data_IF_855404683467
#
_entry.id   IF_855404683467
#
_cell.length_a   1.000
_cell.length_b   1.000
_cell.length_c   1.000
_cell.angle_alpha   90.00
_cell.angle_beta   90.00
_cell.angle_gamma   90.00
#
_symmetry.space_group_name_H-M   'P 1'
#
loop_
_entity.id
_entity.type
_entity.pdbx_description
1 polymer ?
#
# COMPACT_ATOMS: atom_id res chain seq x y z
N UNK A 1 -22.56 -57.25 22.33
CA UNK A 1 -22.22 -55.72 22.95
C UNK A 1 -21.12 -54.64 22.86
N UNK A 2 -19.99 -55.17 22.50
CA UNK A 2 -18.33 -54.61 21.92
C UNK A 2 -18.50 -54.27 20.56
N UNK A 3 -19.33 -54.48 19.43
CA UNK A 3 -19.44 -53.95 18.15
C UNK A 3 -20.59 -52.95 18.44
N UNK A 4 -21.89 -52.80 18.82
CA UNK A 4 -22.38 -51.74 19.00
C UNK A 4 -21.93 -50.71 19.46
N UNK A 5 -21.33 -50.93 20.62
CA UNK A 5 -20.78 -49.22 21.19
C UNK A 5 -19.22 -48.69 20.48
N UNK A 6 -18.77 -49.78 19.60
CA UNK A 6 -17.59 -49.10 18.99
C UNK A 6 -18.77 -48.18 17.01
N UNK A 7 -20.03 -48.94 16.80
CA UNK A 7 -20.76 -48.10 15.71
C UNK A 7 -21.31 -46.63 16.76
N UNK A 8 -21.94 -46.46 17.54
CA UNK A 8 -22.11 -45.47 18.23
C UNK A 8 -21.17 -44.63 18.71
N UNK A 9 -19.88 -44.70 18.90
CA UNK A 9 -18.70 -44.14 19.10
C UNK A 9 -18.23 -43.72 17.91
N UNK A 10 -18.22 -44.11 16.84
CA UNK A 10 -17.86 -43.56 15.29
C UNK A 10 -18.82 -42.81 15.09
N UNK A 11 -19.60 -43.24 15.07
CA UNK A 11 -21.10 -41.91 14.22
C UNK A 11 -21.22 -40.94 15.43
N UNK A 12 -21.05 -41.05 16.60
CA UNK A 12 -20.79 -39.29 17.78
C UNK A 12 -19.74 -38.56 16.81
N UNK A 13 -18.16 -39.38 16.55
CA UNK A 13 -16.87 -38.54 16.16
C UNK A 13 -17.77 -37.48 14.64
N UNK A 14 -18.00 -38.46 14.22
CA UNK A 14 -18.63 -38.47 12.79
C UNK A 14 -19.71 -37.11 13.06
N UNK A 15 -20.74 -37.11 13.57
CA UNK A 15 -21.59 -35.66 13.73
C UNK A 15 -20.80 -34.79 14.77
N UNK A 16 -19.71 -34.81 15.65
CA UNK A 16 -18.81 -33.81 16.21
C UNK A 16 -18.60 -33.35 14.76
N UNK A 17 -17.76 -34.20 14.28
CA UNK A 17 -16.52 -33.29 13.08
C UNK A 17 -17.47 -32.66 11.91
N UNK A 18 -18.49 -33.11 11.71
CA UNK A 18 -19.74 -32.51 10.87
C UNK A 18 -20.13 -31.33 11.19
N UNK A 19 -20.72 -30.89 12.75
CA UNK A 19 -20.99 -29.75 12.98
C UNK A 19 -19.63 -28.64 13.62
N UNK A 20 -18.37 -28.74 13.13
CA UNK A 20 -17.44 -27.77 13.51
C UNK A 20 -17.45 -27.37 11.84
N UNK A 21 -17.97 -27.30 10.74
CA UNK A 21 -17.92 -27.45 9.73
C UNK A 21 -19.37 -25.96 8.95
N UNK A 22 -20.41 -26.43 9.79
CA UNK A 22 -21.53 -25.49 9.91
C UNK A 22 -21.72 -24.44 10.67
N UNK A 23 -20.82 -24.02 11.24
CA UNK A 23 -20.92 -22.90 12.95
C UNK A 23 -20.43 -21.47 11.73
N UNK A 24 -21.61 -21.04 11.29
CA UNK A 24 -21.80 -19.16 10.65
C UNK A 24 -20.79 -18.25 11.88
N UNK A 25 -19.30 -17.71 11.28
CA UNK A 25 -18.86 -17.26 12.21
C UNK A 25 -19.13 -15.71 11.84
N UNK A 26 -19.77 -15.30 13.20
CA UNK A 26 -20.40 -13.90 13.50
C UNK A 26 -19.20 -13.31 13.94
N UNK A 27 -18.00 -13.75 14.14
CA UNK A 27 -17.16 -13.13 14.35
C UNK A 27 -15.63 -12.93 13.51
N UNK A 28 -16.30 -13.09 12.65
CA UNK A 28 -15.24 -13.42 11.13
C UNK A 28 -14.17 -14.82 11.62
N UNK A 29 -13.72 -14.74 9.72
CA UNK A 29 -13.71 -16.24 9.21
C UNK A 29 -11.41 -16.47 9.85
N UNK A 30 -11.37 -15.26 9.91
CA UNK A 30 -9.07 -15.39 10.32
C UNK A 30 -9.40 -15.39 11.58
N UNK A 31 -10.24 -14.73 12.24
CA UNK A 31 -10.27 -14.98 14.02
C UNK A 31 -10.78 -16.04 14.43
N UNK A 32 -11.96 -16.80 13.87
CA UNK A 32 -12.45 -18.07 13.93
C UNK A 32 -12.16 -19.15 14.30
N UNK A 33 -11.74 -18.77 12.68
CA UNK A 33 -11.48 -20.68 12.15
C UNK A 33 -9.84 -20.53 11.28
N UNK A 34 -8.82 -19.32 11.33
CA UNK A 34 -7.92 -19.38 10.69
C UNK A 34 -8.07 -19.19 9.54
N UNK A 35 -9.30 -18.76 8.89
CA UNK A 35 -9.27 -18.53 7.28
C UNK A 35 -9.06 -17.36 6.94
N UNK A 36 -8.79 -17.43 5.56
CA UNK A 36 -9.32 -16.80 4.29
C UNK A 36 -10.44 -16.80 3.84
N UNK A 37 -11.16 -15.98 3.81
CA UNK A 37 -12.72 -15.89 2.39
C UNK A 37 -13.32 -15.27 2.03
N UNK A 38 -11.91 -14.34 1.18
CA UNK A 38 -12.20 -12.96 0.46
C UNK A 38 -12.04 -13.92 -1.12
N UNK A 39 -11.73 -15.21 -1.12
CA UNK A 39 -11.24 -15.54 -2.67
C UNK A 39 -10.00 -14.84 -3.32
N UNK A 40 -9.24 -14.69 -2.63
CA UNK A 40 -8.23 -14.50 -3.12
C UNK A 40 -7.05 -15.82 -3.00
N UNK A 41 -5.88 -15.78 -3.96
CA UNK A 41 -5.36 -16.99 -4.34
C UNK A 41 -5.01 -17.92 -3.23
N UNK A 42 -5.16 -18.85 -3.30
CA UNK A 42 -4.79 -20.03 -2.35
C UNK A 42 -5.62 -19.95 -1.51
N UNK A 43 -7.00 -19.71 -1.23
CA UNK A 43 -7.85 -19.62 -0.38
C UNK A 43 -9.11 -20.55 -1.25
N UNK A 44 -10.14 -21.48 -0.24
CA UNK A 44 -10.48 -22.85 -0.63
C UNK A 44 -12.13 -22.08 -1.04
N UNK A 45 -12.47 -21.38 0.12
CA UNK A 45 -14.19 -20.99 0.44
C UNK A 45 -13.89 -19.11 0.17
N UNK A 46 -15.21 -18.61 -0.03
CA UNK A 46 -15.50 -17.35 -0.25
C UNK A 46 -16.74 -16.99 0.75
N UNK A 47 -17.05 -15.86 1.62
CA UNK A 47 -18.00 -15.52 1.90
C UNK A 47 -19.57 -16.38 0.77
N UNK A 48 -19.65 -16.26 -0.30
CA UNK A 48 -20.46 -16.77 -1.06
C UNK A 48 -20.72 -18.42 -0.40
N UNK A 49 -19.82 -18.74 -0.02
CA UNK A 49 -19.46 -20.70 -0.11
C UNK A 49 -20.86 -20.68 0.74
N UNK A 50 -20.67 -20.19 2.02
CA UNK A 50 -21.62 -20.61 3.08
C UNK A 50 -22.81 -19.79 3.00
N UNK A 51 -22.95 -18.11 2.51
CA UNK A 51 -23.74 -17.82 2.69
C UNK A 51 -25.08 -17.54 1.60
N UNK A 52 -24.67 -18.16 0.07
CA UNK A 52 -25.35 -18.48 -0.52
C UNK A 52 -26.05 -17.06 -1.54
N UNK A 53 -26.96 -17.12 -2.11
CA UNK A 53 -27.61 -15.68 -2.98
C UNK A 53 -29.19 -15.41 -2.24
N UNK A 54 -29.31 -15.85 -1.47
CA UNK A 54 -30.38 -15.10 -0.80
C UNK A 54 -31.17 -13.89 -0.58
N UNK A 55 -30.22 -13.08 -0.49
CA UNK A 55 -30.31 -11.59 -0.96
C UNK A 55 -29.66 -11.40 -2.41
N UNK A 56 -29.93 -10.67 -3.13
CA UNK A 56 -28.67 -9.83 -4.15
C UNK A 56 -28.02 -9.25 -3.43
N UNK A 57 -26.71 -9.79 -2.77
CA UNK A 57 -25.87 -9.10 -2.81
C UNK A 57 -24.65 -8.33 -3.48
N UNK A 58 -24.36 -7.42 -3.24
CA UNK A 58 -23.12 -6.82 -3.79
C UNK A 58 -22.24 -6.34 -3.00
N UNK A 59 -20.92 -6.22 -3.18
CA UNK A 59 -20.07 -5.93 -2.81
C UNK A 59 -18.85 -4.18 -3.73
N UNK A 60 -18.06 -3.36 -3.08
CA UNK A 60 -17.82 -2.57 -3.26
C UNK A 60 -16.58 -2.78 -2.00
N UNK A 61 -15.47 -1.66 -2.96
CA UNK A 61 -13.88 -1.51 -2.35
C UNK A 61 -13.45 -0.30 -2.83
N UNK A 62 -13.31 0.40 -1.89
CA UNK A 62 -12.27 1.45 -2.13
C UNK A 62 -11.34 1.98 -1.22
N UNK A 63 -9.97 1.72 -2.16
CA UNK A 63 -8.86 2.49 -1.02
C UNK A 63 -8.81 4.25 -1.52
N UNK A 64 -8.74 5.31 -0.40
CA UNK A 64 -9.01 6.66 -0.55
C UNK A 64 -8.16 7.28 0.15
N UNK A 65 -8.00 8.62 -0.76
CA UNK A 65 -6.57 9.09 -0.46
C UNK A 65 -6.80 10.17 1.22
N UNK A 66 -6.11 11.05 1.62
CA UNK A 66 -6.19 11.54 2.96
C UNK A 66 -7.43 13.04 2.77
N UNK A 67 -8.15 13.03 1.31
CA UNK A 67 -8.90 13.97 1.03
C UNK A 67 -10.42 12.74 1.08
N UNK A 68 -10.30 11.85 0.99
CA UNK A 68 -11.16 10.61 0.70
C UNK A 68 -11.91 10.78 -0.54
N UNK A 69 -10.75 10.88 -1.25
CA UNK A 69 -11.09 10.34 -2.96
C UNK A 69 -10.87 9.27 -2.84
N UNK A 70 -11.28 7.82 -4.10
CA UNK A 70 -10.69 6.96 -4.51
C UNK A 70 -9.78 7.35 -5.53
N UNK A 71 -8.39 6.30 -5.17
CA UNK A 71 -7.59 6.23 -5.60
C UNK A 71 -7.19 5.07 -6.23
N UNK A 72 -6.94 4.72 -7.46
CA UNK A 72 -6.52 3.80 -8.96
C UNK A 72 -4.94 3.44 -8.88
N UNK A 73 -4.23 4.49 -7.63
CA UNK A 73 -2.67 4.00 -7.80
C UNK A 73 -2.31 4.65 -6.27
N UNK A 74 -0.87 4.06 -5.87
CA UNK A 74 -0.44 4.18 -4.31
C UNK A 74 1.06 4.85 -4.48
N UNK A 75 1.19 5.86 -3.97
CA UNK A 75 2.60 6.47 -3.20
C UNK A 75 2.92 5.70 -2.18
N UNK A 76 3.93 4.71 -2.16
CA UNK A 76 4.97 3.94 -1.46
C UNK A 76 4.86 4.66 -0.24
N UNK A 77 4.39 3.70 0.96
CA UNK A 77 4.77 4.68 2.19
C UNK A 77 3.55 5.58 2.60
N UNK A 78 2.68 5.75 1.91
CA UNK A 78 1.53 6.88 2.04
C UNK A 78 0.79 6.01 3.08
N UNK A 79 0.00 6.89 3.50
CA UNK A 79 -1.23 5.91 4.44
C UNK A 79 -2.50 6.57 4.06
N UNK A 80 -3.66 5.32 3.55
CA UNK A 80 -4.89 5.40 3.06
C UNK A 80 -6.01 4.76 3.80
N UNK A 81 -7.25 5.24 3.81
CA UNK A 81 -8.78 4.48 3.95
C UNK A 81 -8.94 3.48 3.01
N UNK A 82 -9.34 2.05 3.40
CA UNK A 82 -9.42 0.94 3.11
C UNK A 82 -10.76 0.83 3.23
N UNK A 83 -11.73 0.92 2.42
CA UNK A 83 -13.59 0.60 2.59
C UNK A 83 -13.79 -0.36 1.94
N UNK A 84 -15.18 -1.27 2.67
CA UNK A 84 -15.63 -2.35 2.24
C UNK A 84 -17.00 -1.93 2.34
N UNK A 85 -17.81 -2.19 1.51
CA UNK A 85 -18.89 -2.05 1.85
C UNK A 85 -20.24 -3.03 0.91
N UNK A 86 -20.98 -3.58 1.92
CA UNK A 86 -21.96 -4.84 1.47
C UNK A 86 -23.18 -4.29 1.06
N UNK A 87 -23.42 -4.20 -0.10
CA UNK A 87 -25.12 -3.67 -0.03
C UNK A 87 -26.09 -5.10 -0.56
N UNK A 88 -27.22 -4.88 0.04
CA UNK A 88 -28.49 -5.94 0.11
C UNK A 88 -29.51 -5.24 0.51
N UNK A 89 -30.83 -5.16 0.57
CA UNK A 89 -31.69 -4.88 0.27
C UNK A 89 -32.58 -5.79 1.39
N UNK A 90 -32.78 -5.43 2.77
CA UNK A 90 -33.78 -6.19 3.87
C UNK A 90 -32.70 -7.17 4.55
N UNK A 91 -31.07 -7.11 4.26
CA UNK A 91 -30.35 -7.83 4.98
C UNK A 91 -30.61 -6.93 6.72
N UNK A 92 -30.43 -7.83 7.87
CA UNK A 92 -30.12 -7.03 9.07
C UNK A 92 -28.84 -7.22 9.68
N UNK A 93 -27.87 -7.50 9.34
CA UNK A 93 -26.50 -7.67 9.66
C UNK A 93 -25.29 -7.77 8.68
N UNK A 94 -24.27 -7.21 8.71
CA UNK A 94 -23.22 -7.31 7.25
C UNK A 94 -22.16 -7.79 8.12
N UNK A 95 -21.18 -8.90 7.16
CA UNK A 95 -20.07 -9.26 7.57
C UNK A 95 -18.96 -9.17 6.40
N UNK A 96 -17.70 -9.04 6.66
CA UNK A 96 -16.88 -8.53 5.27
C UNK A 96 -15.30 -9.49 6.02
N UNK A 97 -14.46 -9.41 4.89
CA UNK A 97 -13.21 -10.17 5.00
C UNK A 97 -12.21 -9.29 3.87
N UNK A 98 -11.50 -8.58 4.44
CA UNK A 98 -10.11 -8.14 3.21
C UNK A 98 -8.95 -8.54 3.49
N UNK A 99 -8.30 -8.76 2.34
CA UNK A 99 -6.66 -9.16 2.53
C UNK A 99 -5.88 -8.17 0.95
N UNK A 100 -4.51 -7.53 1.06
CA UNK A 100 -4.09 -7.19 0.07
C UNK A 100 -2.78 -8.01 -0.18
N UNK A 101 -2.83 -8.03 -1.86
CA UNK A 101 -1.42 -9.22 -2.25
C UNK A 101 -0.95 -8.69 -3.12
N UNK A 102 0.60 -8.73 -3.36
CA UNK A 102 1.20 -8.38 -4.37
C UNK A 102 1.36 -9.22 -6.25
N UNK A 103 1.87 -8.96 -6.85
CA UNK A 103 1.58 -9.70 -8.54
C UNK A 103 2.14 -10.77 -8.01
N UNK A 104 2.91 -11.47 -7.22
CA UNK A 104 3.23 -12.89 -6.59
C UNK A 104 1.98 -13.41 -5.86
N UNK A 105 1.25 -13.19 -5.66
CA UNK A 105 0.45 -13.64 -4.17
C UNK A 105 0.89 -13.53 -2.91
N UNK A 106 1.90 -12.91 -2.75
CA UNK A 106 2.63 -12.92 -1.63
C UNK A 106 2.05 -11.42 -0.46
N UNK A 107 1.97 -11.55 0.88
CA UNK A 107 1.39 -10.59 1.59
C UNK A 107 1.85 -9.31 1.81
N UNK A 108 0.91 -8.07 1.49
CA UNK A 108 1.33 -6.73 1.54
C UNK A 108 1.13 -6.29 2.68
N UNK A 109 -0.09 -6.75 3.36
CA UNK A 109 -0.40 -6.46 5.00
C UNK A 109 -0.67 -4.79 4.86
N UNK A 110 -0.35 -4.03 5.67
CA UNK A 110 -0.43 -2.59 6.55
C UNK A 110 -2.18 -2.06 6.98
N UNK A 111 -2.24 -3.26 7.37
CA UNK A 111 -3.83 -2.75 7.61
C UNK A 111 -3.53 -2.51 9.29
N UNK A 112 -4.23 -1.12 9.72
CA UNK A 112 -4.16 -0.42 10.97
C UNK A 112 -5.29 0.62 11.18
N UNK A 113 -5.50 0.82 12.54
CA UNK A 113 -6.34 1.67 12.82
C UNK A 113 -7.89 1.19 12.13
N UNK A 114 -8.06 -0.16 12.75
CA UNK A 114 -9.79 -0.12 11.94
C UNK A 114 -10.73 0.42 13.14
N UNK A 115 -11.98 0.48 12.20
CA UNK A 115 -13.21 1.20 12.78
C UNK A 115 -13.06 -0.05 13.98
N UNK A 116 -14.15 0.68 14.94
CA UNK A 116 -14.62 -0.13 15.25
C UNK A 116 -15.98 -1.41 15.51
N UNK A 117 -15.99 -1.76 14.00
CA UNK A 117 -16.74 -2.99 13.50
C UNK A 117 -15.69 -3.77 13.00
N UNK A 118 -14.49 -3.28 12.82
CA UNK A 118 -13.58 -4.01 12.03
C UNK A 118 -12.48 -4.28 13.31
N UNK A 119 -11.89 -5.35 12.71
CA UNK A 119 -10.80 -6.57 13.17
C UNK A 119 -9.68 -6.15 12.83
N UNK A 120 -8.16 -6.97 12.89
CA UNK A 120 -6.99 -6.99 11.82
C UNK A 120 -6.45 -8.22 12.62
N UNK A 121 -6.49 -9.50 11.99
CA UNK A 121 -6.01 -10.80 12.03
C UNK A 121 -4.90 -11.08 10.74
N UNK A 122 -3.61 -11.59 11.48
CA UNK A 122 -2.46 -11.87 10.84
C UNK A 122 -2.41 -13.40 11.14
N UNK A 123 -2.54 -13.91 9.55
CA UNK A 123 -2.91 -15.52 9.71
C UNK A 123 -1.11 -15.84 10.09
N UNK A 124 -1.63 -17.64 10.12
CA UNK A 124 0.18 -18.43 9.84
C UNK A 124 1.34 -18.38 8.61
N UNK A 125 -0.27 -17.93 7.40
CA UNK A 125 0.64 -17.99 6.30
C UNK A 125 1.47 -16.37 6.07
N UNK A 126 1.11 -15.70 7.38
CA UNK A 126 1.71 -14.06 7.23
C UNK A 126 0.78 -13.15 6.82
N UNK A 127 -0.19 -13.57 5.93
CA UNK A 127 -1.53 -12.47 5.62
C UNK A 127 -2.05 -11.83 6.86
N UNK A 128 -2.22 -10.49 6.70
CA UNK A 128 -3.39 -9.71 7.43
C UNK A 128 -4.36 -9.67 6.89
N UNK A 129 -5.29 -10.02 7.41
CA UNK A 129 -7.20 -9.94 7.06
C UNK A 129 -7.51 -8.43 7.93
N UNK A 130 -8.13 -7.65 7.23
CA UNK A 130 -9.05 -6.95 8.13
C UNK A 130 -10.57 -7.66 7.62
N UNK A 131 -11.51 -7.55 9.15
CA UNK A 131 -12.83 -8.31 8.64
C UNK A 131 -13.75 -8.19 9.69
N UNK A 132 -15.09 -8.04 10.04
CA UNK A 132 -15.87 -8.00 10.63
C UNK A 132 -15.46 -8.48 12.43
N UNK A 133 -15.63 -7.68 13.45
CA UNK A 133 -14.83 -7.70 14.55
C UNK A 133 -16.44 -8.56 15.46
N UNK A 134 -17.72 -8.25 14.75
CA UNK A 134 -18.83 -8.87 15.36
C UNK A 134 -20.18 -9.18 13.89
N UNK A 135 -21.27 -8.95 14.51
CA UNK A 135 -22.36 -8.67 13.47
C UNK A 135 -22.68 -7.47 13.54
N UNK A 136 -22.26 -6.94 12.37
CA UNK A 136 -22.75 -5.60 12.37
C UNK A 136 -23.85 -4.90 11.73
N UNK A 137 -24.61 -3.82 12.05
CA UNK A 137 -25.75 -3.07 11.17
C UNK A 137 -24.94 -2.55 10.32
N UNK A 138 -23.61 -2.05 10.70
CA UNK A 138 -23.40 -1.07 9.14
C UNK A 138 -23.05 -2.19 8.50
N UNK A 139 -23.45 -1.71 6.99
CA UNK A 139 -22.86 -2.56 5.64
C UNK A 139 -21.46 -1.89 5.46
N UNK A 140 -21.03 -1.10 6.30
CA UNK A 140 -19.67 -0.52 5.59
C UNK A 140 -18.57 -0.79 7.12
N UNK A 141 -17.34 -0.78 6.27
CA UNK A 141 -16.21 -1.25 6.60
C UNK A 141 -15.01 -0.71 6.94
N UNK A 142 -14.09 0.14 7.45
CA UNK A 142 -12.73 0.62 7.27
C UNK A 142 -12.00 0.77 7.85
N UNK A 143 -10.50 0.28 7.41
CA UNK A 143 -9.17 0.79 8.48
C UNK A 143 -8.30 1.61 7.44
N UNK A 144 -7.24 1.84 7.98
CA UNK A 144 -6.07 2.69 7.39
C UNK A 144 -5.11 1.67 6.20
N UNK A 145 -4.95 1.72 5.57
CA UNK A 145 -3.68 0.79 4.78
C UNK A 145 -2.73 1.97 4.81
N UNK A 146 -1.90 1.34 5.04
CA UNK A 146 0.07 1.86 4.85
C UNK A 146 0.53 1.27 3.66
N UNK A 147 0.64 1.84 2.35
CA UNK A 147 1.45 1.14 1.32
C UNK A 147 2.38 1.08 1.06
N UNK A 148 2.69 -0.14 0.33
CA UNK A 148 4.51 -1.12 0.62
C UNK A 148 5.27 -0.02 0.48
N UNK A 149 6.39 -0.44 0.55
CA UNK A 149 7.87 0.19 -0.37
C UNK A 149 7.72 -0.06 -1.59
N UNK A 150 8.43 1.69 -2.52
CA UNK A 150 8.35 1.16 -3.46
C UNK A 150 9.45 0.07 -3.79
N UNK A 151 8.92 -0.35 -5.43
CA UNK A 151 8.95 -1.50 -5.98
C UNK A 151 8.62 -2.52 -5.80
N UNK A 152 7.52 -2.94 -4.94
CA UNK A 152 6.34 -4.01 -4.89
C UNK A 152 5.54 -3.98 -5.74
N UNK A 153 5.20 -3.01 -6.44
CA UNK A 153 4.28 -2.70 -8.03
C UNK A 153 2.79 -3.04 -7.59
N UNK A 154 2.34 -3.85 -8.49
CA UNK A 154 0.73 -3.51 -8.38
C UNK A 154 0.37 -4.66 -6.99
N UNK A 155 -0.67 -3.59 -6.46
CA UNK A 155 -0.98 -4.37 -4.98
C UNK A 155 -2.55 -4.28 -5.33
N UNK A 156 -3.42 -5.86 -5.08
CA UNK A 156 -4.47 -6.28 -5.60
C UNK A 156 -5.11 -6.49 -4.07
N UNK A 157 -6.29 -5.78 -3.89
CA UNK A 157 -7.24 -6.13 -2.84
C UNK A 157 -8.45 -7.17 -3.27
N UNK A 158 -8.57 -8.06 -2.20
CA UNK A 158 -8.94 -9.32 -2.39
C UNK A 158 -10.53 -8.78 -1.13
N UNK A 159 -11.80 -8.83 -2.03
CA UNK A 159 -13.02 -8.78 -0.48
C UNK A 159 -13.94 -9.66 -0.42
N UNK A 160 -14.63 -10.37 0.56
CA UNK A 160 -15.73 -10.63 0.75
C UNK A 160 -16.70 -10.57 1.40
N UNK A 161 -17.87 -10.36 1.50
CA UNK A 161 -19.02 -9.61 1.92
C UNK A 161 -20.13 -11.02 1.82
N UNK A 162 -20.77 -10.64 2.97
CA UNK A 162 -21.95 -11.54 3.45
C UNK A 162 -22.98 -10.56 4.13
N UNK A 163 -24.12 -10.34 3.68
CA UNK A 163 -25.84 -10.16 3.90
C UNK A 163 -26.37 -10.84 4.82
N UNK A 164 -26.38 -11.09 6.14
CA UNK A 164 -27.40 -11.84 6.94
C UNK A 164 -28.71 -11.43 7.48
N UNK A 165 -29.67 -12.27 7.49
CA UNK A 165 -31.11 -11.99 7.84
C UNK A 165 -30.98 -12.24 9.39
N UNK A 166 -30.03 -12.85 10.15
CA UNK A 166 -29.65 -12.95 11.77
C UNK A 166 -30.64 -13.49 12.44
N UNK A 167 -30.83 -14.97 11.58
CA UNK A 167 -31.90 -16.21 11.70
C UNK A 167 -30.49 -17.34 12.90
N UNK A 168 -29.54 -16.86 12.70
CA UNK A 168 -28.21 -17.83 13.52
C UNK A 168 -28.08 -19.31 12.45
N UNK A 169 -28.32 -18.89 11.20
CA UNK A 169 -27.54 -19.71 10.41
C UNK A 169 -27.06 -19.18 9.00
N UNK A 170 -26.95 -20.16 7.79
CA UNK A 170 -26.87 -19.21 6.46
C UNK A 170 -27.51 -19.28 5.68
N UNK A 171 -28.76 -19.79 6.22
CA UNK A 171 -29.92 -19.96 5.10
C UNK A 171 -30.68 -18.63 4.81
N UNK A 172 -31.01 -18.35 3.55
CA UNK A 172 -31.82 -17.15 3.08
C UNK A 172 -30.47 -15.38 3.09
N UNK A 173 -29.80 -15.55 3.88
CA UNK A 173 -28.17 -14.89 3.64
C UNK A 173 -27.94 -15.14 2.02
N UNK A 174 -27.30 -14.00 2.01
CA UNK A 174 -26.66 -13.50 0.80
C UNK A 174 -25.20 -13.68 1.06
N UNK A 175 -23.77 -13.46 -0.25
CA UNK A 175 -22.42 -13.36 -0.02
C UNK A 175 -22.16 -12.95 -1.32
N UNK A 176 -20.68 -12.20 -1.76
CA UNK A 176 -20.42 -12.05 -2.76
C UNK A 176 -18.64 -11.65 -2.50
N UNK A 177 -18.15 -11.40 -3.18
CA UNK A 177 -16.64 -11.13 -3.41
C UNK A 177 -16.46 -9.99 -4.56
N UNK A 178 -15.32 -9.37 -4.75
CA UNK A 178 -14.69 -7.91 -5.20
C UNK A 178 -13.37 -8.22 -5.30
N UNK A 179 -12.57 -7.45 -6.18
CA UNK A 179 -11.27 -6.97 -6.47
C UNK A 179 -10.95 -5.78 -6.54
N UNK A 180 -9.89 -5.22 -6.11
CA UNK A 180 -9.61 -3.74 -6.42
C UNK A 180 -8.19 -3.95 -6.14
N UNK A 181 -7.12 -3.17 -7.63
CA UNK A 181 -6.25 -3.40 -7.83
C UNK A 181 -5.58 -1.61 -7.97
N UNK A 182 -4.63 -1.71 -7.34
CA UNK A 182 -3.81 -0.31 -7.48
C UNK A 182 -2.32 -0.45 -7.88
N UNK A 183 -2.15 0.04 -8.66
CA UNK A 183 -0.72 0.56 -9.83
C UNK A 183 0.10 1.29 -8.15
N UNK A 184 1.19 0.56 -8.65
CA UNK A 184 2.16 1.65 -7.34
C UNK A 184 2.70 2.70 -8.44
N UNK A 185 2.46 3.86 -8.26
CA UNK A 185 2.89 5.28 -8.36
C UNK A 185 4.30 5.64 -8.43
N UNK A 186 4.97 5.16 -9.14
CA UNK A 186 6.71 5.26 -9.32
C UNK A 186 6.89 6.36 -9.84
N UNK A 187 6.61 7.60 -8.39
CA UNK A 187 7.30 8.57 -8.86
C UNK A 187 9.13 8.05 -9.56
N UNK A 188 8.73 8.13 -10.69
CA UNK A 188 10.72 8.29 -11.42
C UNK A 188 10.52 9.54 -11.56
N UNK A 189 11.45 9.78 -10.34
CA UNK A 189 11.49 11.60 -9.74
C UNK A 189 11.80 12.06 -11.10
N UNK A 190 10.81 12.75 -11.76
CA UNK A 190 10.98 14.08 -11.73
C UNK A 190 11.29 14.67 -10.78
N UNK A 191 12.34 14.70 -10.32
CA UNK A 191 13.22 15.74 -9.59
C UNK A 191 12.08 16.74 -9.76
N UNK A 192 11.35 17.47 -8.79
CA UNK A 192 10.23 18.69 -9.07
C UNK A 192 11.59 19.75 -9.38
N UNK A 193 11.44 20.69 -10.56
CA UNK A 193 12.43 21.08 -11.45
C UNK A 193 12.92 22.73 -10.72
N UNK A 194 12.37 22.60 -9.24
CA UNK A 194 12.39 23.68 -8.42
C UNK A 194 13.67 24.79 -8.66
N UNK A 195 15.07 23.19 -8.40
CA UNK A 195 16.62 23.29 -8.38
C UNK A 195 16.75 24.42 -9.45
N UNK A 196 16.32 23.55 -10.52
CA UNK A 196 16.74 23.84 -11.99
C UNK A 196 16.10 25.21 -12.99
N UNK A 197 15.08 25.51 -12.20
CA UNK A 197 14.39 26.79 -12.35
C UNK A 197 15.25 28.13 -11.89
N UNK A 198 15.81 27.76 -10.68
CA UNK A 198 16.15 28.63 -9.64
C UNK A 198 17.70 28.79 -9.26
N UNK A 199 18.22 27.81 -9.96
CA UNK A 199 19.60 27.69 -10.19
C UNK A 199 20.29 28.17 -11.18
N UNK A 200 21.45 29.47 -11.86
CA UNK A 200 22.05 29.23 -12.73
C UNK A 200 23.36 28.85 -12.37
N UNK A 201 23.96 27.84 -13.06
CA UNK A 201 25.42 27.51 -13.29
C UNK A 201 25.89 27.58 -14.42
N UNK A 202 27.16 29.13 -14.41
CA UNK A 202 27.89 29.56 -15.20
C UNK A 202 29.75 29.69 -14.71
N UNK A 203 30.34 29.81 -15.63
CA UNK A 203 30.14 29.26 -17.11
C UNK A 203 30.49 27.85 -17.25
N UNK A 204 29.79 27.13 -18.50
CA UNK A 204 29.70 26.24 -18.89
C UNK A 204 29.88 26.09 -20.30
N UNK A 205 31.37 25.32 -21.31
CA UNK A 205 32.38 25.39 -20.12
C UNK A 205 33.14 26.34 -19.52
N UNK A 206 34.09 26.14 -18.30
CA UNK A 206 34.58 26.81 -17.43
C UNK A 206 36.07 26.08 -17.24
N UNK A 207 36.80 27.34 -17.10
CA UNK A 207 38.21 27.42 -16.71
C UNK A 207 38.58 26.63 -15.31
N UNK A 208 38.66 28.12 -14.15
CA UNK A 208 39.14 27.69 -12.94
C UNK A 208 37.76 27.85 -11.93
N UNK A 209 36.73 28.41 -12.41
CA UNK A 209 35.74 28.36 -11.44
C UNK A 209 34.02 27.96 -12.07
N UNK A 210 33.52 27.64 -11.37
CA UNK A 210 32.38 27.26 -11.81
C UNK A 210 31.41 28.44 -10.70
N UNK A 211 30.17 28.99 -11.20
CA UNK A 211 29.61 30.07 -10.18
C UNK A 211 27.86 29.74 -9.92
N UNK A 212 27.30 29.76 -8.93
CA UNK A 212 25.94 28.81 -8.38
C UNK A 212 25.21 29.58 -8.18
N UNK A 213 24.24 30.60 -9.10
CA UNK A 213 23.32 31.37 -8.81
C UNK A 213 22.24 31.48 -8.47
N UNK A 214 21.76 31.35 -7.19
CA UNK A 214 20.08 31.44 -6.56
C UNK A 214 19.37 32.57 -7.79
N UNK A 215 18.32 32.58 -8.12
CA UNK A 215 17.70 33.32 -8.75
C UNK A 215 15.96 33.69 -7.90
N UNK A 216 15.48 32.57 -6.94
CA UNK A 216 14.60 32.02 -5.69
C UNK A 216 14.98 33.69 -5.08
N UNK A 217 13.47 34.07 -4.57
CA UNK A 217 13.94 35.04 -3.37
C UNK A 217 13.88 34.23 -1.81
N UNK A 218 14.19 33.53 -1.33
CA UNK A 218 15.04 32.41 -0.47
C UNK A 218 16.46 31.79 -0.46
N UNK A 219 16.43 31.65 0.68
CA UNK A 219 17.52 31.06 1.06
C UNK A 219 18.07 29.85 1.14
N UNK A 220 19.07 29.07 -0.14
CA UNK A 220 18.61 27.83 0.44
C UNK A 220 20.38 26.56 0.82
N UNK A 221 20.39 26.28 1.64
CA UNK A 221 21.47 25.42 2.22
C UNK A 221 21.37 24.26 1.19
N UNK A 222 22.55 23.55 0.16
CA UNK A 222 22.50 22.58 -0.37
C UNK A 222 23.86 22.66 -0.57
N UNK A 223 24.01 20.73 -0.93
CA UNK A 223 25.31 20.39 -1.25
C UNK A 223 25.99 20.21 -2.80
N UNK A 224 26.84 20.70 -3.12
CA UNK A 224 27.45 20.94 -4.19
C UNK A 224 28.59 19.49 -4.39
N UNK A 225 28.68 18.63 -4.88
CA UNK A 225 29.54 17.58 -5.45
C UNK A 225 29.68 17.45 -7.12
N UNK A 226 30.72 17.48 -6.82
CA UNK A 226 31.34 17.34 -9.00
C UNK A 226 32.21 15.54 -9.08
N UNK A 227 31.47 15.07 -9.71
CA UNK A 227 31.56 13.93 -10.49
C UNK A 227 32.35 13.98 -11.35
N UNK A 228 33.62 13.06 -11.34
CA UNK A 228 34.23 12.49 -13.04
C UNK A 228 33.52 11.32 -14.06
N UNK A 229 33.80 11.35 -14.93
CA UNK A 229 32.82 10.25 -15.86
C UNK A 229 33.03 9.22 -15.54
N UNK A 230 33.82 8.74 -14.63
CA UNK A 230 33.86 7.61 -13.99
C UNK A 230 32.77 7.39 -12.66
N UNK A 231 31.99 8.18 -12.04
CA UNK A 231 31.43 8.51 -10.88
C UNK A 231 32.46 8.56 -9.49
N UNK A 232 33.42 9.13 -9.75
CA UNK A 232 34.11 9.30 -8.71
C UNK A 232 34.03 10.37 -8.17
N UNK A 233 33.92 11.12 -6.93
CA UNK A 233 33.32 12.14 -6.53
C UNK A 233 34.59 12.61 -6.29
N UNK A 234 35.52 13.84 -6.68
CA UNK A 234 36.02 14.76 -6.88
C UNK A 234 36.37 16.08 -6.22
N UNK A 235 34.65 16.68 -6.20
CA UNK A 235 34.90 17.75 -5.20
C UNK A 235 33.39 18.04 -4.37
N UNK A 236 33.28 18.09 -3.37
CA UNK A 236 32.44 18.36 -2.51
C UNK A 236 32.45 19.99 -1.71
N UNK A 237 30.99 20.29 -1.73
CA UNK A 237 31.24 21.59 -0.84
C UNK A 237 29.36 22.27 -0.28
N UNK A 238 29.55 22.36 0.88
CA UNK A 238 28.53 22.81 1.40
C UNK A 238 28.09 24.33 0.57
N UNK A 239 26.71 24.78 0.73
CA UNK A 239 26.36 25.97 -0.05
C UNK A 239 25.33 27.02 0.41
N UNK A 240 25.96 27.86 1.01
CA UNK A 240 24.62 28.65 1.41
C UNK A 240 24.10 30.12 0.15
N UNK A 241 23.30 29.09 -0.44
CA UNK A 241 22.21 30.37 -1.58
C UNK A 241 22.00 31.43 -1.52
N UNK A 242 22.47 32.30 -1.01
CA UNK A 242 21.34 33.71 -0.54
C UNK A 242 20.94 33.85 -2.04
N UNK A 243 19.70 34.71 -2.30
CA UNK A 243 19.15 35.83 -3.40
C UNK A 243 19.88 36.31 -4.13
N UNK A 244 20.02 36.48 -5.26
CA UNK A 244 21.23 37.04 -6.27
C UNK A 244 22.53 37.05 -6.02
N UNK A 245 22.86 36.28 -5.16
CA UNK A 245 24.28 35.99 -4.73
C UNK A 245 24.55 34.79 -5.68
N UNK A 246 26.25 34.69 -5.93
CA UNK A 246 26.33 33.59 -6.86
C UNK A 246 27.95 32.66 -5.47
N UNK A 247 27.43 31.75 -5.22
CA UNK A 247 28.43 30.95 -4.55
C UNK A 247 29.77 30.30 -5.62
N UNK A 248 30.63 30.05 -5.35
CA UNK A 248 32.01 29.88 -6.35
C UNK A 248 32.78 28.23 -5.90
N UNK A 249 32.43 27.64 -7.28
CA UNK A 249 33.17 26.10 -6.74
C UNK A 249 34.45 26.15 -7.43
N UNK A 250 35.65 26.26 -6.90
CA UNK A 250 36.88 26.33 -7.35
C UNK A 250 37.40 25.15 -8.34
N UNK A 251 37.58 24.86 -9.03
CA UNK A 251 37.73 23.70 -10.17
C UNK A 251 39.43 23.61 -10.91
N UNK A 252 40.02 25.02 -10.53
CA UNK A 252 41.27 24.81 -11.15
C UNK A 252 42.10 23.69 -11.12
N UNK A 253 42.21 22.81 -10.11
CA UNK A 253 43.25 22.06 -9.97
C UNK A 253 42.83 20.58 -11.08
N UNK A 254 41.31 20.08 -11.26
CA UNK A 254 40.82 19.35 -12.04
C UNK A 254 41.53 19.27 -13.52
N UNK A 255 41.46 18.07 -13.74
CA UNK A 255 42.00 18.29 -15.38
C UNK A 255 40.64 18.50 -16.22
N UNK A 256 41.34 18.78 -17.51
CA UNK A 256 40.68 18.86 -18.37
C UNK A 256 39.33 17.65 -18.59
N UNK A 257 38.14 17.98 -19.34
CA UNK A 257 37.09 16.92 -19.22
C UNK A 257 35.91 17.28 -18.60
N UNK A 258 34.94 16.41 -18.95
CA UNK A 258 33.40 16.43 -18.63
C UNK A 258 33.57 15.61 -17.13
N UNK A 259 32.53 16.73 -16.25
CA UNK A 259 32.18 15.95 -15.00
C UNK A 259 30.71 16.21 -14.87
N UNK A 260 29.91 15.57 -14.38
CA UNK A 260 28.71 16.05 -13.52
C UNK A 260 29.00 16.46 -11.98
N UNK A 261 28.65 17.56 -11.81
CA UNK A 261 27.88 18.52 -11.31
C UNK A 261 26.21 18.10 -10.29
N UNK A 262 26.28 17.65 -9.23
CA UNK A 262 25.12 17.16 -8.34
C UNK A 262 25.09 18.61 -7.43
N UNK A 263 23.68 18.62 -7.35
CA UNK A 263 23.26 19.91 -6.39
C UNK A 263 22.18 19.31 -5.64
N UNK A 264 22.44 19.36 -4.16
CA UNK A 264 21.41 18.96 -3.27
C UNK A 264 20.59 19.66 -2.22
N UNK A 265 19.19 19.69 -2.14
CA UNK A 265 18.74 20.60 -1.03
C UNK A 265 17.59 19.65 -0.42
N UNK A 266 17.28 19.24 0.97
CA UNK A 266 15.91 18.80 1.55
C UNK A 266 15.22 17.94 0.60
N UNK A 267 15.85 16.95 -0.28
CA UNK A 267 15.73 15.76 -1.35
C UNK A 267 15.67 16.46 -2.82
N UNK A 268 15.48 17.60 -3.05
CA UNK A 268 15.73 17.94 -4.17
C UNK A 268 17.13 17.94 -5.21
N UNK A 269 17.40 17.71 -6.15
CA UNK A 269 18.35 17.35 -6.95
C UNK A 269 18.58 18.07 -7.98
N UNK A 270 19.93 18.90 -8.52
CA UNK A 270 20.08 19.23 -9.79
C UNK A 270 21.07 18.78 -10.17
N UNK A 271 21.16 18.29 -11.59
CA UNK A 271 22.07 17.67 -12.12
C UNK A 271 22.61 18.35 -13.77
N UNK A 272 23.93 18.77 -13.58
CA UNK A 272 24.29 19.56 -14.95
C UNK A 272 25.68 18.93 -15.57
N UNK A 273 26.15 18.80 -16.04
CA UNK A 273 27.14 18.47 -17.40
C UNK A 273 27.86 19.76 -17.56
N UNK A 274 29.06 19.50 -17.31
CA UNK A 274 30.29 20.84 -16.90
C UNK A 274 31.59 19.95 -17.65
N UNK A 275 32.15 21.15 -18.40
CA UNK A 275 32.80 21.11 -19.31
C UNK A 275 34.00 21.92 -18.84
N UNK A 276 35.33 20.91 -18.27
CA UNK A 276 36.05 22.12 -17.73
C UNK A 276 37.38 22.09 -19.00
N UNK A 277 38.37 23.31 -18.81
CA UNK A 277 39.08 23.52 -20.21
C UNK A 277 40.34 24.64 -19.45
N UNK A 278 40.86 24.28 -18.61
CA UNK A 278 42.19 24.62 -18.30
C UNK A 278 43.32 25.24 -19.25
#
# INVERSE_FOLDING_TARGET
MKKTLLSIFSISIALIGLQVVLVSSSNGRAFAANSGNTGAPGEVTTCRSCHGTGFGTTVTMAVKDSQGNPVTSYIPGNVYDAEFTVNATGASRYGFQMVSLNSTNGPVNGFATPATNTRLVTLGSGRQYAEHAGRSVSNVFSTQWTAPSSGTGTVTFYGGGAAVNNNNGTSGDGGNTTTLSLTENVSVGLVKATLRNELLVYPNPTRNVIKLKNTASDTKNAVAELYNISGQLVLSKNLNLVENNAERLNVSKLENGYYILRISNNGDTLEEKIMIQN
#
